data_IF_731048082616
#
_entry.id   IF_731048082616
#
_cell.length_a   1.000
_cell.length_b   1.000
_cell.length_c   1.000
_cell.angle_alpha   90.00
_cell.angle_beta   90.00
_cell.angle_gamma   90.00
#
_symmetry.space_group_name_H-M   'P 1'
#
loop_
_entity.id
_entity.type
_entity.pdbx_description
1 polymer ?
#
# COMPACT_ATOMS: atom_id res chain seq x y z
N UNK A 1 23.19 -10.34 8.14
CA UNK A 1 22.30 -10.96 7.38
C UNK A 1 22.85 -10.79 6.07
N UNK A 2 23.02 -12.33 5.25
CA UNK A 2 23.45 -12.45 3.81
C UNK A 2 22.18 -12.13 3.47
N UNK A 3 22.17 -11.76 2.34
CA UNK A 3 21.18 -11.48 1.31
C UNK A 3 20.77 -12.65 0.73
N UNK A 4 22.11 -13.36 0.71
CA UNK A 4 21.52 -14.69 -0.28
C UNK A 4 20.47 -15.76 1.06
N UNK A 5 20.38 -15.71 2.43
CA UNK A 5 19.64 -16.19 3.00
C UNK A 5 18.17 -15.56 3.39
N UNK A 6 17.86 -13.99 2.63
CA UNK A 6 16.61 -13.95 2.09
C UNK A 6 15.74 -14.22 1.43
N UNK A 7 16.34 -14.88 0.43
CA UNK A 7 16.03 -15.47 -0.91
C UNK A 7 15.87 -16.82 -1.27
N UNK A 8 16.73 -17.63 -0.12
CA UNK A 8 16.76 -19.35 0.01
C UNK A 8 17.62 -20.01 -0.81
N UNK A 9 18.97 -19.69 -1.16
CA UNK A 9 19.56 -20.10 -1.97
C UNK A 9 20.84 -20.88 -1.12
N UNK A 10 20.75 -22.27 -1.87
CA UNK A 10 21.04 -23.74 -1.19
C UNK A 10 22.54 -23.57 -1.89
N UNK A 11 23.25 -23.29 -2.70
CA UNK A 11 24.24 -23.19 -2.97
C UNK A 11 25.11 -21.98 -3.27
N UNK A 12 26.51 -22.20 -2.66
CA UNK A 12 27.34 -20.99 -2.89
C UNK A 12 27.59 -20.23 -4.36
N UNK A 13 27.39 -20.60 -5.61
CA UNK A 13 27.33 -20.48 -6.53
C UNK A 13 26.38 -20.23 -7.50
N UNK A 14 25.67 -20.18 -6.66
CA UNK A 14 24.04 -19.72 -7.26
C UNK A 14 24.26 -18.22 -7.34
N UNK A 15 23.74 -17.78 -8.45
CA UNK A 15 23.94 -16.34 -9.07
C UNK A 15 22.12 -15.60 -9.60
N UNK A 16 21.80 -14.48 -8.36
CA UNK A 16 20.14 -14.13 -8.61
C UNK A 16 19.70 -14.47 -10.41
N UNK A 17 19.18 -14.61 -10.59
CA UNK A 17 18.22 -14.67 -12.16
C UNK A 17 19.11 -15.86 -12.86
N UNK A 18 20.07 -16.45 -12.85
CA UNK A 18 20.77 -17.20 -13.68
C UNK A 18 20.14 -18.82 -13.54
N UNK A 19 19.41 -19.18 -14.63
CA UNK A 19 18.99 -20.25 -14.59
C UNK A 19 19.91 -21.70 -13.91
N UNK A 20 19.37 -22.42 -13.13
CA UNK A 20 20.31 -23.62 -12.74
C UNK A 20 20.49 -24.77 -13.77
N UNK A 21 21.22 -24.80 -14.34
CA UNK A 21 22.03 -25.90 -15.63
C UNK A 21 21.37 -27.17 -15.79
N UNK A 22 20.99 -27.58 -14.34
CA UNK A 22 20.88 -29.27 -14.20
C UNK A 22 18.77 -28.95 -13.92
N UNK A 23 18.31 -27.81 -13.97
CA UNK A 23 16.67 -27.86 -14.06
C UNK A 23 16.09 -27.59 -15.89
N UNK A 24 15.83 -28.95 -16.51
CA UNK A 24 15.68 -28.98 -17.53
C UNK A 24 14.00 -28.24 -17.85
N UNK A 25 14.08 -27.02 -16.87
CA UNK A 25 13.03 -26.03 -17.09
C UNK A 25 11.66 -26.93 -17.32
N UNK A 26 11.22 -27.76 -16.75
CA UNK A 26 10.27 -28.97 -16.90
C UNK A 26 9.42 -28.49 -15.05
N UNK A 27 8.67 -27.12 -15.43
CA UNK A 27 7.98 -26.62 -14.14
C UNK A 27 8.50 -25.03 -13.54
N UNK A 28 9.26 -24.48 -14.14
CA UNK A 28 9.36 -23.00 -14.53
C UNK A 28 8.96 -21.68 -15.59
N UNK A 29 7.97 -22.30 -16.07
CA UNK A 29 7.61 -21.26 -17.11
C UNK A 29 6.36 -20.62 -16.41
N UNK A 30 6.01 -19.47 -16.88
CA UNK A 30 4.45 -19.09 -16.43
C UNK A 30 3.83 -19.95 -16.73
N UNK A 31 2.62 -19.95 -15.45
CA UNK A 31 1.49 -21.15 -16.01
C UNK A 31 0.92 -21.08 -17.29
N UNK A 32 0.48 -22.02 -17.24
CA UNK A 32 -0.30 -22.27 -18.74
C UNK A 32 -1.61 -21.76 -18.63
N UNK A 33 -2.58 -21.24 -19.69
CA UNK A 33 -3.80 -21.09 -19.35
C UNK A 33 -4.53 -22.25 -18.77
N UNK A 34 -4.38 -23.25 -19.29
CA UNK A 34 -4.66 -24.68 -18.49
C UNK A 34 -4.51 -25.18 -17.13
N UNK A 35 -3.51 -24.43 -16.82
CA UNK A 35 -3.11 -24.52 -15.25
C UNK A 35 -3.27 -22.95 -14.20
N UNK A 36 -3.91 -22.33 -15.16
CA UNK A 36 -4.30 -20.91 -14.32
C UNK A 36 -5.57 -20.89 -13.45
N UNK A 37 -5.32 -20.98 -12.11
CA UNK A 37 -6.37 -21.09 -11.26
C UNK A 37 -7.77 -19.76 -11.54
N UNK A 38 -8.55 -20.28 -11.97
CA UNK A 38 -9.73 -19.47 -12.31
C UNK A 38 -10.11 -18.74 -10.72
N UNK A 39 -10.09 -17.22 -11.38
CA UNK A 39 -10.91 -16.22 -10.27
C UNK A 39 -12.35 -16.72 -10.04
N UNK A 40 -13.54 -16.93 -11.02
CA UNK A 40 -14.60 -17.31 -11.12
C UNK A 40 -14.94 -18.27 -10.00
N UNK A 41 -14.24 -19.05 -9.83
CA UNK A 41 -14.50 -20.35 -8.47
C UNK A 41 -14.31 -20.09 -7.47
N UNK A 42 -15.27 -19.41 -6.24
CA UNK A 42 -15.30 -19.16 -4.73
C UNK A 42 -14.45 -20.08 -3.82
N UNK A 43 -14.28 -21.86 -4.60
CA UNK A 43 -13.23 -22.50 -3.40
C UNK A 43 -12.05 -22.23 -3.60
N UNK A 44 -11.96 -21.86 -4.99
CA UNK A 44 -10.16 -21.83 -5.47
C UNK A 44 -9.65 -20.65 -5.09
N UNK A 45 -10.60 -19.56 -4.97
CA UNK A 45 -10.08 -18.12 -4.07
C UNK A 45 -9.69 -18.25 -2.82
N UNK A 46 -10.85 -19.12 -2.33
CA UNK A 46 -10.38 -19.39 -1.27
C UNK A 46 -9.03 -20.15 -1.10
N UNK A 47 -8.75 -21.16 -1.46
CA UNK A 47 -7.74 -21.42 -1.24
C UNK A 47 -6.60 -21.04 -1.13
N UNK A 48 -6.10 -20.00 -2.51
CA UNK A 48 -5.40 -19.34 -2.76
C UNK A 48 -5.03 -18.08 -2.14
N UNK A 49 -6.65 -17.37 -1.35
CA UNK A 49 -6.31 -16.40 -0.69
C UNK A 49 -6.49 -16.66 0.95
N UNK A 50 -5.22 -17.24 1.40
CA UNK A 50 -4.95 -17.55 3.00
C UNK A 50 -5.24 -16.56 4.00
N UNK A 51 -4.98 -15.08 3.29
CA UNK A 51 -4.96 -13.77 4.39
C UNK A 51 -6.36 -13.48 4.38
N UNK A 52 -7.43 -13.87 3.77
CA UNK A 52 -8.77 -13.31 3.08
C UNK A 52 -8.73 -12.00 2.55
N UNK A 53 -7.64 -11.59 1.96
CA UNK A 53 -7.89 -10.13 1.27
C UNK A 53 -8.98 -9.91 0.41
N UNK A 54 -9.69 -10.55 -0.14
CA UNK A 54 -10.80 -10.14 -0.58
C UNK A 54 -12.22 -10.02 0.31
N UNK A 55 -12.02 -10.79 1.47
CA UNK A 55 -12.84 -10.33 2.31
C UNK A 55 -12.58 -8.85 3.10
N UNK A 56 -11.50 -8.30 2.83
CA UNK A 56 -10.44 -7.34 3.47
C UNK A 56 -10.76 -6.07 2.50
N UNK A 57 -11.15 -6.32 0.87
CA UNK A 57 -11.59 -5.27 0.10
C UNK A 57 -12.92 -5.33 0.27
N UNK A 58 -13.83 -6.47 0.27
CA UNK A 58 -15.16 -6.68 0.57
C UNK A 58 -15.59 -5.29 1.98
N UNK A 59 -14.91 -4.93 2.83
CA UNK A 59 -15.38 -4.66 3.91
C UNK A 59 -14.63 -3.27 3.53
N UNK A 60 -14.49 -2.36 2.47
CA UNK A 60 -14.08 -1.11 2.75
C UNK A 60 -15.39 -0.45 2.75
N UNK A 61 -16.58 -0.28 2.12
CA UNK A 61 -18.06 0.41 2.63
C UNK A 61 -18.36 0.66 4.19
N UNK A 62 -17.94 -0.53 4.80
CA UNK A 62 -17.65 -0.19 6.13
C UNK A 62 -16.81 -0.06 6.92
N UNK A 63 -15.51 0.28 6.64
CA UNK A 63 -14.38 1.07 6.85
C UNK A 63 -14.67 2.29 6.55
N UNK A 64 -14.94 2.93 5.40
CA UNK A 64 -15.54 4.20 4.77
C UNK A 64 -16.76 4.74 5.96
N UNK A 65 -17.97 4.12 6.27
CA UNK A 65 -18.68 4.38 7.19
C UNK A 65 -18.41 4.63 8.46
N UNK A 66 -17.12 3.31 9.08
CA UNK A 66 -16.61 4.06 10.09
C UNK A 66 -15.77 5.17 10.33
N UNK A 67 -14.77 5.50 9.18
CA UNK A 67 -14.00 7.02 9.28
C UNK A 67 -14.67 7.82 9.10
N UNK A 68 -15.96 7.77 8.20
CA UNK A 68 -16.81 9.47 8.18
C UNK A 68 -17.11 9.21 9.36
N UNK A 69 -17.74 8.82 10.62
CA UNK A 69 -18.25 8.59 11.96
C UNK A 69 -17.09 9.34 12.90
N UNK A 70 -15.83 8.76 12.71
CA UNK A 70 -14.99 9.20 13.46
C UNK A 70 -14.22 10.64 12.82
N UNK A 71 -14.04 11.01 11.19
CA UNK A 71 -13.88 12.04 11.38
C UNK A 71 -14.91 13.02 11.60
N UNK A 72 -16.68 13.12 12.00
CA UNK A 72 -17.20 13.79 11.99
C UNK A 72 -17.41 13.76 13.75
N UNK A 73 -16.28 13.08 14.66
CA UNK A 73 -16.41 13.32 15.50
C UNK A 73 -15.40 14.26 16.30
N UNK A 74 -14.38 14.66 15.17
CA UNK A 74 -12.98 15.07 15.04
C UNK A 74 -13.62 16.57 15.68
N UNK A 75 -13.53 17.65 16.92
CA UNK A 75 -13.23 18.77 17.09
C UNK A 75 -12.45 19.30 16.87
N UNK A 76 -11.28 20.08 15.93
CA UNK A 76 -10.62 20.28 15.75
C UNK A 76 -10.54 22.51 16.70
N UNK A 77 -9.74 22.78 17.20
CA UNK A 77 -9.72 23.82 18.11
C UNK A 77 -9.64 25.20 17.00
N UNK A 78 -9.63 26.41 17.09
CA UNK A 78 -9.20 27.61 16.21
C UNK A 78 -7.39 27.46 15.97
N UNK A 79 -6.48 26.99 16.73
CA UNK A 79 -5.11 26.80 15.83
C UNK A 79 -4.87 25.91 14.88
N UNK A 80 -5.94 25.09 14.29
CA UNK A 80 -5.88 23.94 13.54
C UNK A 80 -6.71 24.64 12.21
N UNK A 81 -7.62 25.66 12.61
CA UNK A 81 -8.69 26.06 11.60
C UNK A 81 -7.78 27.29 10.95
N UNK A 82 -6.21 27.92 11.41
CA UNK A 82 -5.79 29.07 11.03
C UNK A 82 -4.32 28.76 11.16
N UNK A 83 -4.38 27.81 9.28
CA UNK A 83 -2.74 26.86 9.06
C UNK A 83 -2.18 28.07 7.63
N UNK A 84 -1.41 28.00 7.49
CA UNK A 84 -0.87 28.69 5.61
C UNK A 84 -1.14 26.89 4.98
N UNK A 85 -0.57 25.87 5.51
CA UNK A 85 -0.69 24.39 5.04
C UNK A 85 -0.58 23.49 5.69
N UNK A 86 -1.31 22.95 5.13
CA UNK A 86 -1.16 21.27 5.27
C UNK A 86 -0.11 20.28 5.08
N UNK A 87 0.42 19.25 6.64
CA UNK A 87 1.62 18.56 5.41
C UNK A 87 1.17 17.00 6.18
N UNK A 88 1.23 15.99 4.61
CA UNK A 88 0.58 15.15 5.55
C UNK A 88 2.08 13.52 5.60
N UNK A 89 2.66 13.89 6.32
CA UNK A 89 4.20 12.34 6.70
C UNK A 89 3.47 11.25 6.43
N UNK A 90 3.32 10.59 5.39
CA UNK A 90 3.03 9.06 5.12
C UNK A 90 3.82 7.91 4.28
N UNK A 91 3.94 7.32 4.08
CA UNK A 91 4.35 6.02 3.17
C UNK A 91 4.09 4.74 3.12
N UNK A 92 3.99 4.08 1.92
CA UNK A 92 2.68 3.46 0.99
C UNK A 92 1.40 3.46 1.48
N UNK A 93 0.61 2.78 1.66
CA UNK A 93 -1.07 2.67 1.55
C UNK A 93 -1.26 4.02 2.58
N UNK A 94 -0.46 4.75 3.24
CA UNK A 94 -0.89 6.06 3.80
C UNK A 94 -0.72 7.15 2.84
N UNK A 95 0.62 7.31 1.97
CA UNK A 95 0.48 8.01 1.29
C UNK A 95 -0.22 7.92 -0.20
N UNK A 96 -0.82 6.50 -0.16
CA UNK A 96 -1.90 6.57 -1.63
C UNK A 96 -3.17 7.18 -0.85
N UNK A 97 -3.37 7.09 0.48
CA UNK A 97 -4.73 7.34 1.24
C UNK A 97 -4.39 9.00 1.07
N UNK A 98 -3.69 9.64 1.60
CA UNK A 98 -3.10 11.33 1.52
C UNK A 98 -3.31 12.27 0.23
N UNK A 99 -2.78 11.16 -1.08
CA UNK A 99 -3.12 11.43 -2.29
C UNK A 99 -4.39 11.74 -2.94
N UNK A 100 -4.97 10.27 -2.47
CA UNK A 100 -6.66 10.55 -3.18
C UNK A 100 -7.09 11.86 -2.60
N UNK A 101 -6.66 11.88 -1.34
CA UNK A 101 -7.65 13.72 -0.22
C UNK A 101 -6.95 14.85 -1.13
N UNK A 102 -5.66 14.10 -1.82
CA UNK A 102 -5.06 15.74 -2.57
C UNK A 102 -5.56 15.74 -4.28
N UNK A 103 -5.78 14.21 -4.61
CA UNK A 103 -6.77 14.96 -5.72
C UNK A 103 -8.02 15.04 -5.92
N UNK A 104 -8.65 14.74 -4.71
CA UNK A 104 -10.24 14.55 -4.58
C UNK A 104 -10.64 16.17 -3.96
N UNK A 105 -10.29 16.73 -3.30
CA UNK A 105 -10.27 17.69 -2.61
C UNK A 105 -9.28 18.87 -2.55
N UNK A 106 -7.82 18.85 -2.99
CA UNK A 106 -7.08 19.72 -2.88
C UNK A 106 -7.75 21.33 -3.76
N UNK A 107 -8.06 21.37 -5.10
CA UNK A 107 -8.85 22.42 -5.64
C UNK A 107 -9.49 22.99 -4.73
N UNK A 108 -10.24 22.62 -3.52
CA UNK A 108 -11.22 23.04 -2.51
C UNK A 108 -10.91 23.51 -1.39
N UNK A 109 -9.44 22.92 -0.69
CA UNK A 109 -8.70 23.93 0.01
C UNK A 109 -8.68 24.93 -0.30
N UNK A 110 -8.57 25.70 1.65
CA UNK A 110 -8.33 26.95 1.85
C UNK A 110 -6.76 27.24 1.83
N UNK A 111 -6.20 26.03 2.08
CA UNK A 111 -4.70 26.08 1.93
C UNK A 111 -3.99 24.97 1.26
N UNK A 112 -2.68 24.72 0.74
CA UNK A 112 -2.25 23.80 -0.09
C UNK A 112 -2.15 22.69 1.07
N UNK A 113 -2.29 21.47 0.55
CA UNK A 113 -2.18 19.97 1.05
C UNK A 113 -0.88 19.16 0.40
N UNK A 114 -0.23 19.28 1.41
CA UNK A 114 1.65 18.19 1.10
C UNK A 114 1.64 16.94 1.31
N UNK A 115 1.59 16.27 0.46
CA UNK A 115 2.20 14.33 0.75
C UNK A 115 3.78 14.11 1.09
N UNK A 116 4.27 14.22 1.63
CA UNK A 116 5.65 14.07 2.33
C UNK A 116 6.05 12.91 2.69
N UNK A 117 6.42 11.97 1.27
CA UNK A 117 6.81 10.47 1.44
C UNK A 117 7.69 10.51 2.00
N UNK A 118 8.25 10.58 2.93
CA UNK A 118 9.27 10.73 3.89
C UNK A 118 8.81 10.57 5.82
N UNK A 119 10.10 9.92 6.07
CA UNK A 119 9.62 9.84 8.15
C UNK A 119 10.41 11.16 8.41
N UNK A 120 10.73 12.25 7.65
CA UNK A 120 11.73 13.49 7.69
C UNK A 120 10.52 14.57 8.08
N UNK A 121 10.81 15.89 8.59
CA UNK A 121 9.95 17.04 8.04
C UNK A 121 10.54 17.29 6.87
N UNK A 122 9.74 18.16 5.85
CA UNK A 122 10.64 18.49 4.91
C UNK A 122 10.90 20.26 5.50
N UNK A 123 11.50 20.56 4.68
CA UNK A 123 12.12 21.97 4.59
C UNK A 123 11.39 23.10 4.97
N UNK A 124 11.02 24.19 5.09
CA UNK A 124 10.01 25.37 5.62
C UNK A 124 8.53 25.52 6.31
N UNK A 125 8.48 23.55 6.95
CA UNK A 125 7.73 23.76 7.64
C UNK A 125 7.91 24.81 9.14
N UNK A 126 6.86 25.02 9.65
CA UNK A 126 6.71 26.02 11.02
C UNK A 126 5.59 26.36 11.35
N UNK A 127 5.59 27.20 12.45
CA UNK A 127 4.60 26.91 13.85
C UNK A 127 3.23 27.27 13.11
N UNK A 128 2.68 27.50 12.05
CA UNK A 128 1.93 27.47 11.23
C UNK A 128 0.91 26.10 10.07
N UNK A 129 1.90 25.42 10.28
CA UNK A 129 1.81 24.28 9.24
C UNK A 129 1.09 22.91 10.41
#
# INVERSE_FOLDING_TARGET
>A
MDARDYFGYKNPDEEPGRPDPADDGEGTGPPTFEEAVTLDNAASLRRIDPDDMLGRVAELPRQLAQARRVAAAVSLDERHTDVDAIVVLAMGGSAIGAELVAAAAGDRLRVPLIVHRDYGLPAGIGDRT
#
